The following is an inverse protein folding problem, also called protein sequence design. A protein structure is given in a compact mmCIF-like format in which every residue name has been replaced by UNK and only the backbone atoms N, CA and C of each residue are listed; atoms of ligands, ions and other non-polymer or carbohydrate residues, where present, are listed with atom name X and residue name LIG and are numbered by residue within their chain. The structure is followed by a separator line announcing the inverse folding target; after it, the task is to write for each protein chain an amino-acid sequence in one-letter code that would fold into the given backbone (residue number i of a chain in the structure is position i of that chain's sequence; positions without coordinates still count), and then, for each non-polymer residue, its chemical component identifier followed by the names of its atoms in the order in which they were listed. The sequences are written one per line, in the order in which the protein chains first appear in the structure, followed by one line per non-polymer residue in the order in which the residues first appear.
data_IF_911818197528
#
_entry.id   IF_911818197528
#
_cell.length_a   1.000
_cell.length_b   1.000
_cell.length_c   1.000
_cell.angle_alpha   90.00
_cell.angle_beta   90.00
_cell.angle_gamma   90.00
#
_symmetry.space_group_name_H-M   'P 1'
#
loop_
_entity.id
_entity.type
_entity.pdbx_description
1 polymer ?
#
# COMPACT_ATOMS: atom_id res chain seq x y z
N UNK A 1 3.32 10.69 13.30
CA UNK A 1 1.80 10.41 12.76
C UNK A 1 1.25 9.42 14.06
N UNK A 2 1.67 8.24 13.44
CA UNK A 2 1.57 6.62 14.11
C UNK A 2 1.31 6.75 15.63
N UNK A 3 2.13 7.29 16.74
CA UNK A 3 1.91 7.73 18.17
C UNK A 3 0.51 8.17 18.30
N UNK A 4 0.42 9.29 17.56
CA UNK A 4 -0.56 10.07 17.85
C UNK A 4 -1.81 9.57 17.15
N UNK A 5 -1.75 8.50 16.37
CA UNK A 5 -2.75 7.66 15.57
C UNK A 5 -3.34 6.94 16.69
N UNK A 6 -2.62 6.06 17.48
CA UNK A 6 -2.80 5.43 18.66
C UNK A 6 -3.30 5.61 19.63
N UNK A 7 -2.54 7.49 19.82
CA UNK A 7 -3.66 7.82 21.39
C UNK A 7 -4.18 8.32 20.77
N UNK A 8 -5.14 8.68 20.15
CA UNK A 8 -6.23 9.21 19.51
C UNK A 8 -7.16 7.41 19.37
N UNK A 9 -6.97 6.93 19.00
CA UNK A 9 -7.43 5.77 18.64
C UNK A 9 -8.07 4.84 20.16
N UNK A 10 -6.93 5.09 21.03
CA UNK A 10 -7.29 4.67 21.94
C UNK A 10 -8.19 5.38 23.26
N UNK A 11 -7.95 6.84 22.80
CA UNK A 11 -9.12 7.83 23.81
C UNK A 11 -10.58 7.45 22.61
N UNK A 12 -10.61 7.25 21.57
CA UNK A 12 -12.25 7.22 21.05
C UNK A 12 -12.90 5.70 21.71
N UNK A 13 -11.74 4.68 21.82
CA UNK A 13 -12.71 3.88 22.53
C UNK A 13 -12.59 4.04 23.70
N UNK A 14 -12.19 4.58 24.86
CA UNK A 14 -12.47 5.09 25.86
C UNK A 14 -13.25 5.73 26.08
N UNK A 15 -13.78 7.05 25.19
CA UNK A 15 -14.97 7.97 24.85
C UNK A 15 -16.32 7.02 24.62
N UNK A 16 -16.22 6.06 23.58
CA UNK A 16 -17.43 5.15 23.45
C UNK A 16 -17.74 4.35 24.73
N UNK A 17 -16.34 3.84 25.57
CA UNK A 17 -16.85 2.76 26.50
C UNK A 17 -17.51 3.95 28.02
N UNK A 18 -17.09 4.81 27.92
CA UNK A 18 -17.90 5.94 29.03
C UNK A 18 -19.10 6.55 28.82
N UNK A 19 -19.52 6.91 27.17
CA UNK A 19 -20.92 7.18 26.31
C UNK A 19 -21.97 5.99 26.59
N UNK A 20 -20.90 4.74 26.52
CA UNK A 20 -22.15 3.67 26.93
C UNK A 20 -22.69 3.33 28.45
N UNK A 21 -22.08 4.23 29.42
CA UNK A 21 -22.15 4.11 30.64
C UNK A 21 -22.49 5.28 31.80
N UNK A 22 -22.80 6.07 30.43
CA UNK A 22 -23.55 7.73 30.52
C UNK A 22 -24.63 7.23 31.12
N UNK A 23 -25.67 7.82 32.33
CA UNK A 23 -26.52 8.35 32.63
C UNK A 23 -26.85 9.44 32.10
N UNK A 24 -27.47 9.01 30.83
CA UNK A 24 -27.99 10.35 30.00
C UNK A 24 -29.38 9.86 29.38
N UNK A 25 -30.14 11.14 28.88
CA UNK A 25 -31.06 10.74 27.86
C UNK A 25 -30.37 10.35 26.39
N UNK A 26 -31.06 9.38 25.79
CA UNK A 26 -30.76 8.58 25.03
C UNK A 26 -29.93 9.59 23.77
N UNK A 27 -30.73 10.82 23.22
CA UNK A 27 -30.33 11.92 22.39
C UNK A 27 -28.55 11.89 22.77
N UNK A 28 -28.95 12.52 24.13
CA UNK A 28 -27.41 13.14 24.27
C UNK A 28 -26.81 11.57 24.19
N UNK A 29 -26.86 10.52 24.76
CA UNK A 29 -25.91 9.32 24.74
C UNK A 29 -25.60 9.49 23.34
N UNK A 30 -26.23 8.99 22.23
CA UNK A 30 -26.01 8.47 20.77
C UNK A 30 -24.97 10.07 20.23
N UNK A 31 -25.11 10.91 20.89
CA UNK A 31 -24.27 11.94 19.87
C UNK A 31 -23.02 11.60 20.58
N UNK A 32 -22.89 11.33 21.97
CA UNK A 32 -21.36 10.73 22.71
C UNK A 32 -20.56 9.64 21.95
N UNK A 33 -21.78 8.90 21.54
CA UNK A 33 -20.82 7.25 20.82
C UNK A 33 -21.12 7.81 19.29
N UNK A 34 -21.52 9.02 18.79
CA UNK A 34 -21.30 8.91 17.30
C UNK A 34 -19.51 9.85 17.57
N UNK A 35 -19.67 10.37 18.67
CA UNK A 35 -18.06 11.43 18.64
C UNK A 35 -17.00 10.49 18.93
N UNK A 36 -17.02 9.68 19.55
CA UNK A 36 -16.50 8.11 20.38
C UNK A 36 -16.18 7.85 18.85
N UNK A 37 -17.00 7.44 18.03
CA UNK A 37 -17.07 6.90 17.08
C UNK A 37 -16.02 7.49 15.66
N UNK A 38 -16.27 9.03 16.08
CA UNK A 38 -15.48 9.49 14.55
C UNK A 38 -14.13 9.71 14.84
N UNK A 39 -13.92 10.09 16.53
CA UNK A 39 -12.10 9.86 17.28
C UNK A 39 -11.65 8.53 16.63
N UNK A 40 -12.22 7.18 16.76
CA UNK A 40 -11.40 6.45 16.59
C UNK A 40 -11.40 5.85 15.66
N UNK A 41 -12.30 6.37 14.59
CA UNK A 41 -12.20 6.02 12.53
C UNK A 41 -11.04 6.78 12.59
N UNK A 42 -10.80 8.23 12.91
CA UNK A 42 -9.59 9.23 12.53
C UNK A 42 -8.70 8.62 13.02
N UNK A 43 -8.38 8.06 14.32
CA UNK A 43 -7.20 7.28 14.84
C UNK A 43 -6.47 6.22 13.58
N UNK A 44 -7.34 5.58 13.57
CA UNK A 44 -7.82 4.74 12.49
C UNK A 44 -6.76 4.56 11.48
N UNK A 45 -7.55 5.55 10.76
CA UNK A 45 -7.16 5.97 9.38
C UNK A 45 -5.98 6.88 9.37
N UNK A 46 -5.00 7.61 11.04
CA UNK A 46 -3.90 8.20 10.65
C UNK A 46 -3.07 6.80 11.11
N UNK A 47 -3.43 5.75 11.35
CA UNK A 47 -2.35 4.58 11.89
C UNK A 47 -1.64 4.02 10.49
N UNK A 48 -3.08 3.63 9.94
CA UNK A 48 -2.38 3.20 8.15
C UNK A 48 -2.42 3.61 6.95
N UNK A 49 -2.46 5.34 7.28
CA UNK A 49 -1.66 6.19 6.05
C UNK A 49 -0.12 6.14 6.58
N UNK A 50 -0.12 6.22 7.73
CA UNK A 50 1.28 6.51 8.36
C UNK A 50 2.22 5.31 8.07
N UNK A 51 1.63 4.12 8.18
CA UNK A 51 2.22 2.40 7.44
C UNK A 51 2.81 3.02 5.80
N UNK A 52 1.71 2.96 5.20
CA UNK A 52 1.61 3.53 3.54
C UNK A 52 2.57 4.68 3.37
N UNK A 53 2.82 5.73 4.11
CA UNK A 53 3.71 6.48 4.04
C UNK A 53 5.15 6.25 4.06
N UNK A 54 5.27 5.60 4.94
CA UNK A 54 6.73 5.42 5.93
C UNK A 54 7.32 4.30 4.60
N UNK A 55 6.34 3.25 3.38
CA UNK A 55 6.44 2.41 2.82
C UNK A 55 7.02 3.01 1.64
N UNK A 56 5.80 4.20 1.29
CA UNK A 56 6.47 4.89 -0.29
C UNK A 56 7.84 6.04 0.22
N UNK A 57 8.07 6.22 1.37
CA UNK A 57 9.16 6.64 1.85
C UNK A 57 10.46 5.72 1.49
N UNK A 58 10.25 4.83 1.98
CA UNK A 58 11.62 3.29 2.30
C UNK A 58 11.58 3.08 0.86
N UNK A 59 10.73 3.03 0.06
CA UNK A 59 11.28 2.76 -1.47
C UNK A 59 11.92 3.37 -2.35
N UNK A 60 10.96 4.72 -2.33
CA UNK A 60 11.89 6.07 -3.06
C UNK A 60 13.11 6.37 -2.47
N UNK A 61 13.61 6.10 -1.17
CA UNK A 61 15.01 6.43 -0.16
C UNK A 61 15.82 4.58 -1.06
N UNK A 62 15.41 3.39 -1.08
CA UNK A 62 16.21 2.89 -1.78
C UNK A 62 16.47 3.08 -3.31
N UNK A 63 15.09 2.99 -4.12
CA UNK A 63 15.78 3.70 -5.68
C UNK A 63 16.47 4.78 -5.66
N UNK A 64 16.40 6.02 -5.33
CA UNK A 64 17.14 6.67 -5.11
C UNK A 64 18.98 6.52 -4.82
N UNK A 65 18.90 5.67 -3.87
CA UNK A 65 20.50 5.07 -3.52
C UNK A 65 20.83 4.23 -4.54
N UNK A 66 20.03 3.41 -5.36
CA UNK A 66 20.62 2.64 -6.42
C UNK A 66 20.81 3.41 -7.98
N UNK A 67 19.84 4.52 -7.99
CA UNK A 67 20.52 5.05 -9.00
C UNK A 67 21.10 6.65 -8.79
N UNK A 68 21.51 7.16 -7.54
CA UNK A 68 23.48 7.90 -7.22
C UNK A 68 24.05 7.15 -7.64
N UNK A 69 24.29 5.88 -8.46
CA UNK A 69 25.82 5.77 -8.74
C UNK A 69 25.77 6.05 -10.13
N UNK A 70 25.06 6.67 -10.76
CA UNK A 70 24.52 6.99 -11.83
C UNK A 70 24.37 8.56 -12.32
N UNK A 71 24.75 9.31 -11.95
CA UNK A 71 24.53 10.54 -12.17
C UNK A 71 23.33 10.94 -13.29
N UNK A 72 22.45 11.64 -12.66
CA UNK A 72 21.72 13.43 -13.33
C UNK A 72 20.65 13.42 -12.41
N UNK A 73 20.86 14.76 -12.94
CA UNK A 73 19.62 16.06 -12.58
C UNK A 73 18.37 15.26 -11.87
N UNK A 74 17.45 16.64 -11.06
CA UNK A 74 15.96 16.24 -10.70
C UNK A 74 15.27 16.69 -11.61
N UNK A 75 14.59 16.03 -12.35
CA UNK A 75 13.44 15.99 -12.61
C UNK A 75 12.39 15.42 -11.84
N UNK A 76 10.99 16.49 -11.61
CA UNK A 76 9.99 16.05 -11.06
C UNK A 76 9.33 14.53 -11.84
N UNK A 77 8.98 13.77 -11.16
CA UNK A 77 8.28 12.30 -12.15
C UNK A 77 7.02 13.06 -13.38
N UNK A 78 7.10 13.32 -14.14
CA UNK A 78 6.02 13.41 -14.73
C UNK A 78 4.44 12.31 -14.71
N UNK A 79 3.59 12.62 -14.44
CA UNK A 79 2.77 11.66 -13.53
C UNK A 79 2.58 10.71 -15.28
N UNK A 80 3.23 9.28 -14.12
CA UNK A 80 2.94 7.81 -15.09
C UNK A 80 1.52 7.85 -15.70
N UNK A 81 1.29 7.97 -16.93
CA UNK A 81 0.22 7.56 -17.88
C UNK A 81 -0.49 6.43 -17.03
N UNK A 82 -1.88 7.05 -16.58
CA UNK A 82 -2.85 6.79 -15.16
C UNK A 82 -4.09 5.52 -16.22
N UNK A 83 -3.86 5.65 -17.62
CA UNK A 83 -4.90 5.17 -18.10
C UNK A 83 -4.78 3.72 -18.94
N UNK A 84 -3.61 2.83 -18.58
CA UNK A 84 -3.18 1.44 -18.93
C UNK A 84 -4.27 0.47 -18.23
N UNK A 85 -4.56 -0.15 -19.26
CA UNK A 85 -5.79 -1.28 -18.92
C UNK A 85 -4.88 -2.63 -17.87
N UNK A 86 -3.44 -2.52 -18.20
CA UNK A 86 -2.61 -3.96 -17.64
C UNK A 86 -2.27 -3.16 -16.24
N UNK A 87 -2.39 -1.83 -16.03
CA UNK A 87 -1.97 -1.03 -14.86
C UNK A 87 -3.27 -1.52 -13.86
N UNK A 88 -4.36 -0.99 -14.18
CA UNK A 88 -5.44 -1.28 -13.87
C UNK A 88 -5.72 -2.74 -12.78
N UNK A 89 -5.28 -3.30 -14.05
CA UNK A 89 -5.48 -4.99 -14.09
C UNK A 89 -4.77 -5.26 -12.80
N UNK A 90 -3.55 -5.17 -12.99
CA UNK A 90 -2.45 -5.33 -11.76
C UNK A 90 -2.91 -4.48 -10.62
N UNK A 91 -3.48 -3.55 -10.76
CA UNK A 91 -4.21 -2.76 -9.27
C UNK A 91 -5.03 -3.80 -8.15
N UNK A 92 -5.82 -4.18 -9.17
CA UNK A 92 -6.77 -5.22 -9.18
C UNK A 92 -6.43 -6.40 -7.91
N UNK A 93 -5.14 -7.09 -8.46
CA UNK A 93 -4.80 -7.93 -7.38
C UNK A 93 -4.43 -7.82 -5.82
N UNK A 94 -4.79 -8.59 -5.16
CA UNK A 94 -4.54 -8.20 -3.72
C UNK A 94 -3.55 -9.13 -3.11
N UNK A 95 -3.86 -9.00 -1.39
CA UNK A 95 -2.05 -10.49 -1.24
C UNK A 95 -2.65 -11.54 -1.02
N UNK A 96 -3.99 -12.31 -0.79
CA UNK A 96 -5.02 -13.15 -0.67
C UNK A 96 -5.24 -14.20 -2.26
N UNK A 97 -4.84 -12.93 -3.14
CA UNK A 97 -5.10 -13.39 -4.51
C UNK A 97 -3.61 -14.97 -4.88
N UNK A 98 -2.35 -14.54 -3.96
CA UNK A 98 -1.48 -15.20 -4.20
C UNK A 98 -0.95 -15.98 -2.93
N UNK A 99 -2.04 -16.70 -2.37
CA UNK A 99 -1.82 -17.20 -1.32
C UNK A 99 -2.80 -19.04 -1.20
N UNK A 100 -2.24 -19.91 -1.56
CA UNK A 100 -3.83 -20.92 -1.10
C UNK A 100 -4.16 -21.41 0.30
N UNK A 101 -5.18 -22.25 0.51
CA UNK A 101 -5.30 -22.66 1.60
C UNK A 101 -4.72 -22.94 2.65
N UNK A 102 -3.31 -23.42 2.58
CA UNK A 102 -2.36 -24.05 2.94
C UNK A 102 -1.29 -23.01 3.43
N UNK A 103 -1.67 -21.96 3.12
CA UNK A 103 -0.50 -20.28 3.33
C UNK A 103 0.67 -20.63 2.50
N UNK A 104 0.38 -21.21 1.16
CA UNK A 104 1.97 -21.39 0.15
C UNK A 104 1.73 -20.28 -0.70
N UNK A 105 2.52 -20.06 -1.43
CA UNK A 105 2.39 -18.74 -2.81
C UNK A 105 1.93 -19.72 -4.50
N UNK A 106 0.91 -19.30 -4.61
CA UNK A 106 0.52 -19.54 -5.55
C UNK A 106 1.21 -18.69 -6.89
N UNK A 107 2.87 -19.21 -7.21
CA UNK A 107 3.50 -19.16 -8.16
C UNK A 107 3.05 -18.93 -9.42
N UNK A 108 1.83 -19.94 -10.19
CA UNK A 108 1.19 -19.43 -11.42
C UNK A 108 0.32 -18.14 -10.88
N UNK A 109 -0.04 -17.37 -10.14
CA UNK A 109 -0.74 -16.16 -10.24
C UNK A 109 0.14 -15.17 -9.82
N UNK A 110 1.03 -15.43 -9.45
CA UNK A 110 2.47 -14.03 -9.33
C UNK A 110 3.00 -14.24 -10.25
N UNK A 111 3.22 -15.01 -11.54
CA UNK A 111 3.56 -14.99 -13.13
C UNK A 111 2.43 -14.24 -13.71
N UNK A 112 1.23 -14.84 -13.61
CA UNK A 112 0.13 -13.63 -14.34
C UNK A 112 0.26 -12.31 -13.85
N UNK A 113 0.33 -11.64 -12.90
CA UNK A 113 0.44 -10.57 -11.95
C UNK A 113 1.82 -9.63 -12.43
N UNK A 114 2.99 -10.51 -12.57
CA UNK A 114 4.49 -10.13 -13.02
C UNK A 114 4.35 -9.56 -14.66
N UNK A 115 3.33 -10.49 -15.60
CA UNK A 115 3.33 -10.53 -16.52
C UNK A 115 2.46 -9.14 -17.42
N UNK A 116 1.65 -8.71 -16.60
CA UNK A 116 0.46 -7.58 -16.53
C UNK A 116 1.60 -6.36 -15.72
N UNK A 117 2.73 -6.15 -15.19
CA UNK A 117 3.34 -5.51 -14.87
C UNK A 117 4.60 -5.29 -15.64
N UNK A 118 4.97 -6.49 -16.60
CA UNK A 118 5.28 -5.89 -17.38
C UNK A 118 5.13 -5.40 -18.50
N UNK A 119 3.91 -5.85 -19.40
CA UNK A 119 3.42 -5.35 -20.11
C UNK A 119 2.94 -3.89 -19.64
N UNK A 120 2.86 -3.28 -19.24
CA UNK A 120 2.73 -1.86 -18.25
C UNK A 120 4.03 -0.99 -18.87
N UNK A 121 4.99 -1.75 -18.14
CA UNK A 121 6.75 -0.81 -18.30
C UNK A 121 6.54 -1.27 -19.94
N UNK A 122 6.17 -2.24 -20.56
CA UNK A 122 6.35 -1.63 -22.18
C UNK A 122 6.14 -1.14 -22.87
N UNK A 123 4.69 -0.77 -22.50
CA UNK A 123 3.55 -0.08 -22.70
C UNK A 123 3.73 1.71 -22.94
N UNK A 124 4.29 2.00 -21.30
CA UNK A 124 5.07 3.17 -21.03
C UNK A 124 6.23 3.04 -22.18
N UNK A 125 7.29 2.83 -21.99
CA UNK A 125 8.42 3.16 -23.13
C UNK A 125 8.31 3.02 -24.59
N UNK A 126 7.09 2.38 -24.92
CA UNK A 126 6.62 2.76 -26.34
C UNK A 126 6.03 3.51 -26.48
N UNK A 127 5.20 3.84 -25.82
CA UNK A 127 4.82 5.27 -25.80
C UNK A 127 5.43 6.62 -25.52
N UNK A 128 6.41 6.30 -25.52
CA UNK A 128 7.51 7.68 -25.28
C UNK A 128 7.41 8.15 -23.69
N UNK A 129 7.01 7.42 -22.83
CA UNK A 129 6.60 8.34 -21.12
C UNK A 129 7.70 7.21 -20.53
N UNK A 130 8.14 8.09 -18.84
CA UNK A 130 8.92 7.60 -18.04
C UNK A 130 8.73 6.67 -17.50
N UNK A 131 9.81 5.30 -18.28
CA UNK A 131 10.40 3.84 -18.09
C UNK A 131 10.34 3.75 -16.54
N UNK A 132 11.23 4.97 -16.25
CA UNK A 132 11.82 4.52 -14.75
C UNK A 132 10.25 5.09 -13.35
N UNK A 133 9.88 6.20 -13.86
CA UNK A 133 8.30 6.17 -13.17
C UNK A 133 7.54 5.24 -13.11
N UNK A 134 7.28 4.22 -14.34
CA UNK A 134 6.55 3.25 -14.45
C UNK A 134 6.88 2.03 -14.09
N UNK A 135 8.64 1.58 -13.79
CA UNK A 135 8.70 0.74 -12.85
C UNK A 135 8.54 0.82 -11.46
N UNK A 136 9.11 2.18 -11.28
CA UNK A 136 8.98 2.77 -9.25
C UNK A 136 7.28 2.13 -9.14
N UNK A 137 6.53 2.76 -10.01
CA UNK A 137 5.05 2.67 -9.89
C UNK A 137 4.41 0.74 -9.54
N UNK A 138 5.42 0.07 -10.46
CA UNK A 138 5.47 -1.50 -10.66
C UNK A 138 5.83 -1.84 -9.38
N UNK A 139 7.11 -1.13 -8.42
CA UNK A 139 7.49 -1.92 -7.40
C UNK A 139 6.17 -1.47 -6.34
N UNK A 140 5.70 -0.13 -6.31
CA UNK A 140 5.10 -0.25 -5.20
C UNK A 140 4.08 -1.12 -4.77
N UNK A 141 3.11 -1.30 -6.29
CA UNK A 141 2.54 -2.41 -6.17
C UNK A 141 2.66 -3.69 -5.41
N UNK A 142 3.82 -3.95 -5.81
CA UNK A 142 4.44 -5.55 -5.31
C UNK A 142 5.06 -4.87 -4.13
N UNK A 143 5.50 -3.83 -3.58
CA UNK A 143 5.29 -4.26 -1.54
C UNK A 143 4.11 -3.59 -1.21
N UNK A 144 3.06 -3.07 -1.53
CA UNK A 144 1.84 -3.02 -1.40
C UNK A 144 1.50 -4.17 -0.98
N UNK A 145 0.87 -5.04 -1.87
CA UNK A 145 0.62 -6.33 -1.70
C UNK A 145 1.55 -7.33 -0.60
N UNK A 146 2.73 -7.05 -0.46
CA UNK A 146 4.00 -7.63 0.05
C UNK A 146 3.85 -7.28 2.07
N UNK A 147 3.26 -6.03 2.06
CA UNK A 147 3.10 -5.65 3.38
C UNK A 147 2.04 -6.36 4.10
N UNK A 148 1.57 -6.75 3.46
CA UNK A 148 0.14 -7.44 4.06
C UNK A 148 0.68 -8.84 3.98
N UNK A 149 1.53 -9.71 3.78
CA UNK A 149 2.00 -11.10 3.90
C UNK A 149 2.70 -11.15 5.03
N UNK A 150 2.90 -12.53 5.41
CA UNK A 150 3.80 -12.70 6.64
C UNK A 150 5.34 -12.41 6.62
N UNK A 151 6.44 -12.38 7.04
CA UNK A 151 7.67 -12.17 6.69
C UNK A 151 8.12 -13.00 5.65
N UNK A 152 7.81 -14.78 5.86
CA UNK A 152 8.22 -15.88 5.12
C UNK A 152 7.84 -15.19 3.55
N UNK A 153 6.50 -15.34 3.66
CA UNK A 153 5.83 -15.04 2.29
C UNK A 153 6.04 -13.92 1.39
N UNK A 154 6.08 -12.68 2.23
CA UNK A 154 6.54 -11.46 1.62
C UNK A 154 7.75 -11.70 0.98
N UNK A 155 8.58 -12.48 1.48
CA UNK A 155 10.52 -12.38 0.99
C UNK A 155 10.42 -13.73 -0.24
N UNK A 156 9.63 -14.51 -0.12
CA UNK A 156 9.43 -15.11 -1.58
C UNK A 156 8.65 -14.74 -2.43
N UNK A 157 7.34 -14.02 -2.14
CA UNK A 157 6.89 -13.64 -2.95
C UNK A 157 7.79 -12.42 -3.80
N UNK A 158 8.92 -11.68 -3.14
CA UNK A 158 9.19 -10.62 -3.72
C UNK A 158 10.63 -11.07 -4.42
N UNK A 159 10.95 -12.20 -4.32
CA UNK A 159 12.14 -12.94 -4.76
C UNK A 159 11.25 -13.03 -6.25
N UNK A 160 10.31 -14.09 -6.55
CA UNK A 160 8.98 -14.21 -7.58
C UNK A 160 9.23 -12.97 -8.26
N UNK A 161 8.59 -12.28 -7.95
CA UNK A 161 8.16 -10.98 -8.73
C UNK A 161 9.65 -10.03 -9.72
N UNK A 162 10.75 -10.55 -8.50
CA UNK A 162 12.44 -9.90 -8.93
C UNK A 162 12.99 -10.78 -10.53
N UNK A 163 12.17 -12.19 -9.98
CA UNK A 163 12.64 -13.37 -11.37
C UNK A 163 11.31 -13.16 -12.40
N UNK A 164 10.20 -12.55 -12.40
CA UNK A 164 9.38 -12.55 -13.95
C UNK A 164 9.46 -11.27 -14.02
N UNK A 165 9.79 -10.08 -13.50
CA UNK A 165 9.53 -9.14 -14.17
C UNK A 165 11.33 -8.57 -14.12
N UNK A 166 11.63 -8.76 -15.42
CA UNK A 166 12.84 -8.20 -15.21
C UNK A 166 13.20 -6.70 -15.17
N UNK A 167 13.78 -6.26 -14.07
CA UNK A 167 13.52 -4.86 -13.59
C UNK A 167 15.53 -4.68 -13.67
#
# INVERSE_FOLDING_TARGET
MRVIGYFLFIIGIIWILVAFNMDTNVTSQQNHILIGAFITLYGLIMIISSRNQRLLEFICKKYNKDVSGSSSEKALPQAPMQNSDNLKQANNYRYYDFIDRDSNILEKRVAEFCELCSFYIKEVKHNGGDEKAAIFKVMLIIDTISSHLTKKLSKEFKKLCELHISL
#
